data_IF_081494569137
#
_entry.id   IF_081494569137
#
_cell.length_a   1.000
_cell.length_b   1.000
_cell.length_c   1.000
_cell.angle_alpha   90.00
_cell.angle_beta   90.00
_cell.angle_gamma   90.00
#
_symmetry.space_group_name_H-M   'P 1'
#
loop_
_entity.id
_entity.type
_entity.pdbx_description
1 polymer ?
#
# COMPACT_ATOMS: atom_id res chain seq x y z
N UNK A 1 9.75 -21.83 -3.07
CA UNK A 1 8.53 -21.54 -3.11
C UNK A 1 8.60 -20.87 -1.53
N UNK A 2 9.27 -19.62 -1.93
CA UNK A 2 9.40 -18.95 -0.52
C UNK A 2 8.16 -18.34 0.38
N UNK A 3 7.93 -19.13 1.17
CA UNK A 3 6.31 -18.76 2.12
C UNK A 3 7.20 -17.27 2.39
N UNK A 4 6.88 -16.02 2.57
CA UNK A 4 7.23 -14.77 2.71
C UNK A 4 6.13 -14.95 4.05
N UNK A 5 6.60 -14.76 5.42
CA UNK A 5 6.44 -15.03 6.34
C UNK A 5 5.58 -14.22 6.92
N UNK A 6 3.95 -14.38 7.15
CA UNK A 6 3.51 -12.92 7.44
C UNK A 6 3.88 -12.78 8.66
N UNK A 7 4.53 -11.16 8.29
CA UNK A 7 5.05 -10.20 8.65
C UNK A 7 4.76 -9.62 10.23
N UNK A 8 4.94 -10.19 11.92
CA UNK A 8 3.53 -9.87 12.62
C UNK A 8 3.10 -8.21 12.44
N UNK A 9 1.82 -8.66 12.75
CA UNK A 9 1.28 -7.39 12.91
C UNK A 9 2.02 -5.95 13.46
N UNK A 10 1.95 -4.85 13.57
CA UNK A 10 2.71 -3.88 14.32
C UNK A 10 1.78 -3.54 15.73
N UNK A 11 2.79 -3.90 16.77
CA UNK A 11 2.20 -3.86 18.10
C UNK A 11 0.99 -2.89 18.54
N UNK A 12 -0.50 -3.28 18.76
CA UNK A 12 -0.98 -2.11 18.57
C UNK A 12 -2.75 -1.92 17.38
N UNK A 13 -2.23 -2.75 16.39
CA UNK A 13 -3.24 -2.45 15.51
C UNK A 13 -3.85 -3.49 15.21
N UNK A 14 -5.36 -3.22 15.69
CA UNK A 14 -6.64 -4.30 16.41
C UNK A 14 -6.83 -4.92 14.75
N UNK A 15 -7.51 -6.01 14.78
CA UNK A 15 -7.49 -7.02 13.59
C UNK A 15 -8.94 -5.94 12.65
N UNK A 16 -8.92 -6.24 11.44
CA UNK A 16 -9.63 -5.38 10.61
C UNK A 16 -9.61 -3.58 10.71
N UNK A 17 -8.89 -3.16 11.43
CA UNK A 17 -8.51 -2.22 11.01
C UNK A 17 -7.63 -1.69 9.61
N UNK A 18 -7.77 -0.65 9.13
CA UNK A 18 -6.95 -0.11 7.59
C UNK A 18 -5.87 0.28 7.85
N UNK A 19 -4.68 0.06 8.68
CA UNK A 19 -3.21 -0.30 8.69
C UNK A 19 -3.13 -1.92 8.86
N UNK A 20 -3.85 -2.88 9.46
CA UNK A 20 -3.89 -4.26 8.97
C UNK A 20 -3.93 -4.74 7.85
N UNK A 21 -5.18 -4.23 7.46
CA UNK A 21 -5.57 -4.46 5.60
C UNK A 21 -4.40 -3.93 4.83
N UNK A 22 -3.78 -2.96 4.92
CA UNK A 22 -2.49 -2.30 4.27
C UNK A 22 -1.28 -3.12 4.18
N UNK A 23 -0.69 -3.64 5.78
CA UNK A 23 -0.14 -4.30 6.07
C UNK A 23 -0.55 -6.43 5.16
N UNK A 24 -1.54 -6.35 4.79
CA UNK A 24 -1.69 -7.39 4.51
C UNK A 24 -1.57 -7.74 2.57
N UNK A 25 -1.74 -6.49 2.14
CA UNK A 25 -2.27 -5.88 0.71
C UNK A 25 -0.50 -5.74 0.13
N UNK A 26 0.03 -4.82 1.51
CA UNK A 26 1.64 -4.84 0.87
C UNK A 26 2.68 -5.77 1.14
N UNK A 27 1.93 -6.85 1.59
CA UNK A 27 2.91 -8.49 1.53
C UNK A 27 2.09 -9.27 0.71
N UNK A 28 0.94 -8.91 0.32
CA UNK A 28 0.63 -9.93 -0.94
C UNK A 28 1.16 -10.05 -2.49
N UNK A 29 1.93 -10.78 -2.75
CA UNK A 29 2.42 -10.78 -3.76
C UNK A 29 1.49 -10.83 -5.36
N UNK A 30 -0.13 -11.03 -5.17
CA UNK A 30 -0.15 -10.74 -6.28
C UNK A 30 -0.50 -9.02 -6.67
N UNK A 31 -0.89 -8.05 -5.13
CA UNK A 31 -0.86 -6.64 -5.72
C UNK A 31 0.63 -6.08 -5.93
N UNK A 32 0.75 -5.59 -6.77
CA UNK A 32 1.67 -4.81 -7.33
C UNK A 32 1.87 -3.45 -7.27
N UNK A 33 1.02 -2.64 -6.95
CA UNK A 33 0.69 -1.52 -6.76
C UNK A 33 0.75 -0.79 -5.37
N UNK A 34 1.04 -1.87 -4.56
CA UNK A 34 1.97 -1.38 -2.99
C UNK A 34 3.19 -2.48 -3.06
N UNK A 35 4.12 -1.24 -2.42
CA UNK A 35 5.18 -2.03 -1.80
C UNK A 35 6.11 -1.40 -0.85
N UNK A 36 6.61 -1.98 -0.34
CA UNK A 36 7.80 -1.37 0.86
C UNK A 36 8.93 -0.65 -0.35
N UNK A 37 9.26 0.31 0.44
CA UNK A 37 10.81 1.05 -0.28
C UNK A 37 11.55 0.08 -0.03
N UNK A 38 12.97 0.56 -0.86
CA UNK A 38 14.09 -0.18 -0.53
C UNK A 38 15.09 -0.55 1.03
N UNK A 39 14.31 0.63 1.59
CA UNK A 39 15.21 0.42 3.31
C UNK A 39 13.87 -0.11 4.22
N UNK A 40 12.99 -0.39 3.29
CA UNK A 40 11.48 -1.14 4.15
C UNK A 40 10.98 -0.19 5.48
N UNK A 41 10.90 1.29 5.24
CA UNK A 41 11.13 2.53 6.02
C UNK A 41 9.16 2.66 5.89
N UNK A 42 9.07 2.78 4.34
CA UNK A 42 7.76 3.33 3.65
C UNK A 42 7.21 2.82 2.83
N UNK A 43 6.01 3.15 2.80
CA UNK A 43 5.18 2.49 1.65
C UNK A 43 5.27 3.29 0.32
N UNK A 44 5.22 2.64 -0.79
CA UNK A 44 5.54 2.84 -2.12
C UNK A 44 3.72 2.55 -2.48
N UNK A 45 3.40 3.20 -3.46
CA UNK A 45 1.94 3.64 -3.71
C UNK A 45 1.70 3.94 -5.48
N UNK A 46 1.54 3.11 -6.45
CA UNK A 46 1.28 3.41 -7.69
C UNK A 46 -0.09 3.53 -7.64
N UNK A 47 -0.27 5.13 -7.75
CA UNK A 47 -2.16 5.18 -7.64
C UNK A 47 -2.49 4.53 -9.15
N UNK A 48 -2.42 4.85 -10.19
CA UNK A 48 -2.63 4.33 -11.72
C UNK A 48 -3.01 2.90 -11.30
N UNK A 49 -2.04 2.33 -10.67
CA UNK A 49 -2.56 0.72 -10.35
C UNK A 49 -3.26 0.85 -9.52
N UNK A 50 -3.11 0.96 -8.40
CA UNK A 50 -4.15 0.79 -7.28
C UNK A 50 -5.29 1.03 -7.62
N UNK A 51 -5.58 1.92 -8.62
CA UNK A 51 -7.11 2.31 -8.85
C UNK A 51 -7.79 1.76 -9.45
N UNK A 52 -6.52 0.81 -10.33
CA UNK A 52 -7.40 -0.13 -11.74
C UNK A 52 -7.17 -1.63 -10.39
N UNK A 53 -6.23 -1.93 -9.85
CA UNK A 53 -6.62 -3.30 -8.83
C UNK A 53 -7.19 -3.17 -7.54
N UNK A 54 -7.68 -2.33 -6.93
CA UNK A 54 -7.88 -2.42 -5.49
C UNK A 54 -9.56 -1.29 -5.27
N UNK A 55 -9.86 -0.40 -6.35
CA UNK A 55 -10.73 0.47 -6.90
C UNK A 55 -11.83 0.33 -7.67
N UNK A 56 -11.65 -0.73 -8.85
CA UNK A 56 -12.31 -0.87 -9.66
C UNK A 56 -13.66 -1.45 -9.57
N UNK A 57 -15.04 -0.78 -9.73
CA UNK A 57 -16.40 -1.15 -9.64
C UNK A 57 -16.44 -1.77 -10.71
N UNK A 58 -16.64 -3.47 -10.81
CA UNK A 58 -17.25 -3.89 -11.98
C UNK A 58 -15.92 -4.55 -12.59
N UNK A 59 -15.48 -6.22 -12.73
CA UNK A 59 -15.16 -6.80 -13.23
C UNK A 59 -14.29 -7.47 -13.61
N UNK A 60 -12.91 -6.24 -14.11
CA UNK A 60 -11.68 -6.78 -14.12
C UNK A 60 -11.03 -6.81 -12.85
N UNK A 61 -10.57 -7.91 -12.44
CA UNK A 61 -10.44 -8.09 -10.58
C UNK A 61 -9.11 -8.65 -11.10
N UNK A 62 -8.86 -7.57 -10.27
CA UNK A 62 -7.36 -7.10 -9.60
C UNK A 62 -7.27 -8.22 -8.79
N UNK A 63 -6.06 -8.37 -7.92
CA UNK A 63 -5.57 -9.56 -7.22
C UNK A 63 -6.20 -9.06 -5.73
N UNK A 64 -6.80 -8.40 -5.67
CA UNK A 64 -7.79 -8.37 -4.24
C UNK A 64 -9.01 -7.08 -4.62
N UNK A 65 -9.95 -7.09 -5.36
CA UNK A 65 -10.88 -6.47 -5.95
C UNK A 65 -11.88 -5.95 -4.40
N UNK A 66 -11.97 -4.89 -4.30
CA UNK A 66 -13.04 -4.36 -3.18
C UNK A 66 -12.02 -4.25 -1.67
N UNK A 67 -10.88 -4.08 -2.16
CA UNK A 67 -9.95 -4.09 -0.55
C UNK A 67 -10.36 -3.16 0.10
N UNK A 68 -10.63 -1.59 -0.38
CA UNK A 68 -11.48 -0.94 0.19
C UNK A 68 -12.82 -1.15 0.01
N UNK A 69 -13.67 -0.38 1.40
CA UNK A 69 -15.04 0.07 0.94
C UNK A 69 -14.91 1.57 -0.22
N UNK A 70 -13.78 2.18 -0.32
CA UNK A 70 -13.70 3.29 -0.70
C UNK A 70 -13.75 2.51 -2.54
N UNK A 71 -14.10 3.80 -3.31
CA UNK A 71 -14.11 3.92 -4.82
C UNK A 71 -13.56 4.52 -5.26
N UNK A 72 -12.41 5.76 -4.16
CA UNK A 72 -11.62 6.92 -4.76
C UNK A 72 -10.72 6.68 -4.14
N UNK A 73 -9.52 7.17 -4.64
CA UNK A 73 -8.20 7.14 -4.55
C UNK A 73 -8.07 7.96 -3.04
N UNK A 74 -8.94 8.96 -3.03
CA UNK A 74 -8.57 10.18 -1.77
C UNK A 74 -9.03 9.45 -0.92
N UNK A 75 -10.27 8.93 -0.72
CA UNK A 75 -10.56 8.49 0.48
C UNK A 75 -9.48 7.28 1.32
N UNK A 76 -8.73 6.69 0.50
CA UNK A 76 -7.32 6.00 0.80
C UNK A 76 -6.40 6.91 1.25
N UNK A 77 -6.36 7.75 0.68
CA UNK A 77 -5.19 9.06 1.36
C UNK A 77 -5.64 9.22 2.48
N UNK A 78 -7.10 9.53 2.68
CA UNK A 78 -7.83 9.85 3.96
C UNK A 78 -7.54 9.07 5.36
N UNK A 79 -7.52 8.02 4.65
CA UNK A 79 -7.50 6.85 5.91
C UNK A 79 -5.76 6.75 6.02
N UNK A 80 -4.82 7.04 4.78
CA UNK A 80 -3.61 7.22 5.55
C UNK A 80 -2.82 8.43 6.39
N UNK A 81 -3.81 9.21 5.99
CA UNK A 81 -3.77 10.92 6.95
C UNK A 81 -4.20 10.76 8.26
N UNK A 82 -5.00 9.86 8.54
CA UNK A 82 -5.73 9.33 9.50
C UNK A 82 -5.29 8.58 10.43
N UNK A 83 -4.12 7.88 10.31
CA UNK A 83 -3.68 6.89 10.76
C UNK A 83 -1.94 7.13 10.56
N UNK A 84 -2.31 8.44 10.58
CA UNK A 84 -0.20 9.00 10.47
C UNK A 84 0.50 8.77 9.35
N UNK A 85 0.05 8.52 8.38
CA UNK A 85 1.09 8.24 7.47
C UNK A 85 1.36 9.65 6.98
N UNK A 86 3.00 10.40 6.47
CA UNK A 86 2.80 11.63 5.83
C UNK A 86 3.64 10.83 4.08
N UNK A 87 3.08 11.84 3.85
CA UNK A 87 3.75 12.08 2.06
C UNK A 87 4.92 12.68 2.12
N UNK A 88 6.02 12.02 1.46
CA UNK A 88 7.44 12.82 1.12
C UNK A 88 7.47 12.87 0.07
N UNK A 89 7.75 14.68 0.26
CA UNK A 89 7.74 14.87 -1.36
C UNK A 89 9.03 14.94 -2.13
N UNK A 90 9.38 14.75 -3.46
CA UNK A 90 10.59 14.90 -4.13
C UNK A 90 11.36 13.28 -4.20
N UNK A 91 10.60 12.48 -2.80
CA UNK A 91 11.16 10.89 -2.82
C UNK A 91 10.08 10.21 -3.84
N UNK A 92 10.40 10.14 -5.48
CA UNK A 92 9.80 9.04 -6.02
C UNK A 92 10.86 7.33 -5.35
N UNK A 93 9.63 6.93 -5.03
CA UNK A 93 10.01 5.66 -4.45
C UNK A 93 10.97 5.09 -5.39
N UNK A 94 12.23 4.64 -4.93
CA UNK A 94 13.54 3.66 -6.26
C UNK A 94 12.97 2.35 -6.43
N UNK A 95 11.99 2.58 -7.36
CA UNK A 95 11.08 1.34 -8.61
C UNK A 95 12.09 0.92 -9.46
N UNK A 96 12.11 -0.16 -9.50
CA UNK A 96 13.54 -0.66 -10.67
C UNK A 96 13.30 0.29 -11.59
N UNK A 97 14.49 0.49 -12.43
CA UNK A 97 15.01 1.35 -13.68
C UNK A 97 13.77 0.88 -14.62
N UNK A 98 13.15 1.64 -14.92
CA UNK A 98 11.50 1.54 -15.99
C UNK A 98 10.53 2.11 -14.98
N UNK A 99 10.15 2.10 -13.80
CA UNK A 99 9.28 2.85 -13.49
C UNK A 99 9.16 4.21 -13.25
N UNK A 100 9.93 5.22 -13.95
CA UNK A 100 10.39 6.56 -13.93
C UNK A 100 9.11 7.34 -14.16
N UNK A 101 8.53 7.50 -12.37
CA UNK A 101 7.85 8.71 -12.20
C UNK A 101 6.09 8.83 -12.52
N UNK A 102 6.10 7.66 -11.03
CA UNK A 102 4.70 7.80 -10.65
C UNK A 102 4.51 7.08 -9.37
N UNK A 103 5.61 6.90 -8.51
CA UNK A 103 5.02 6.46 -7.19
C UNK A 103 5.03 7.37 -6.40
N UNK A 104 3.87 7.19 -5.49
CA UNK A 104 3.47 7.89 -4.15
C UNK A 104 4.26 7.48 -2.89
N UNK A 105 4.82 8.01 -2.15
CA UNK A 105 6.04 7.55 -1.23
C UNK A 105 5.11 8.38 0.36
N UNK A 106 4.91 7.29 1.22
CA UNK A 106 4.48 7.39 2.29
C UNK A 106 5.13 7.21 3.62
N UNK A 107 5.65 7.63 4.44
CA UNK A 107 6.28 7.10 5.94
C UNK A 107 5.16 7.56 7.00
N UNK A 108 5.41 6.60 7.87
CA UNK A 108 4.95 6.40 9.12
C UNK A 108 5.81 5.68 9.97
N UNK A 109 6.40 6.30 11.31
CA UNK A 109 7.14 5.52 12.10
C UNK A 109 7.06 4.35 12.61
N UNK A 110 5.65 4.11 12.63
CA UNK A 110 4.59 3.05 13.76
C UNK A 110 4.45 1.46 12.30
N UNK A 111 4.87 2.09 11.17
CA UNK A 111 4.50 1.45 10.15
C UNK A 111 5.81 0.82 9.44
N UNK A 112 6.85 -0.06 9.50
CA UNK A 112 7.37 -0.73 9.05
C UNK A 112 7.36 -2.27 9.17
N UNK A 113 7.88 -2.87 8.67
CA UNK A 113 7.97 -4.60 8.42
C UNK A 113 9.31 -4.44 9.81
#
# INVERSE_FOLDING_TARGET
>A
MDAMAQLPLPAGLGAGTFPTKLWSLVNDPRVRSLRWDSEARGLLVDRSLFERELLRPGGAQGPAPHAFRATQFSSFVRQLNRYGFRKVPGRAGAAAPGDAGAWLHYTNPWFSP
#
